data_IF_355077294332
#
_entry.id   IF_355077294332
#
_cell.length_a   1.000
_cell.length_b   1.000
_cell.length_c   1.000
_cell.angle_alpha   90.00
_cell.angle_beta   90.00
_cell.angle_gamma   90.00
#
_symmetry.space_group_name_H-M   'P 1'
#
loop_
_entity.id
_entity.type
_entity.pdbx_description
1 polymer ?
#
# COMPACT_ATOMS: atom_id res chain seq x y z
N UNK A 1 -62.16 -22.10 -0.51
CA UNK A 1 -63.36 -22.71 -0.96
C UNK A 1 -63.76 -23.96 -2.15
N UNK A 2 -63.23 -24.18 -3.36
CA UNK A 2 -62.67 -24.57 -3.68
C UNK A 2 -62.70 -26.19 -4.38
N UNK A 3 -61.57 -26.26 -3.38
CA UNK A 3 -60.65 -27.07 -2.75
C UNK A 3 -61.16 -28.12 -1.92
N UNK A 4 -61.78 -27.73 -0.74
CA UNK A 4 -62.92 -28.19 0.44
C UNK A 4 -63.90 -29.34 -1.08
N UNK A 5 -64.97 -28.56 -1.69
CA UNK A 5 -65.64 -28.99 -2.14
C UNK A 5 -65.10 -30.39 -3.19
N UNK A 6 -64.03 -30.08 -3.56
CA UNK A 6 -63.31 -30.86 -4.61
C UNK A 6 -62.95 -32.35 -3.65
N UNK A 7 -62.14 -31.92 -2.33
CA UNK A 7 -62.30 -33.43 -1.64
C UNK A 7 -63.08 -34.13 -1.41
N UNK A 8 -64.33 -32.91 -0.50
CA UNK A 8 -65.77 -33.52 -0.12
C UNK A 8 -66.46 -34.51 -1.11
N UNK A 9 -66.38 -34.04 -2.48
CA UNK A 9 -67.04 -34.91 -3.98
C UNK A 9 -66.30 -35.69 -4.43
N UNK A 10 -64.55 -35.63 -3.97
CA UNK A 10 -63.69 -36.92 -3.85
C UNK A 10 -64.06 -38.31 -2.75
N UNK A 11 -64.23 -37.65 -1.68
CA UNK A 11 -64.20 -38.62 -0.53
C UNK A 11 -65.84 -39.89 -0.70
N UNK A 12 -66.55 -38.63 -1.16
CA UNK A 12 -67.67 -39.49 -1.22
C UNK A 12 -68.12 -39.91 -2.54
N UNK A 13 -67.36 -39.59 -3.29
CA UNK A 13 -67.45 -40.70 -4.98
C UNK A 13 -66.37 -42.27 -4.46
N UNK A 14 -65.67 -41.60 -3.42
CA UNK A 14 -64.74 -43.58 -3.24
C UNK A 14 -65.33 -43.90 -2.24
N UNK A 15 -66.88 -43.56 -1.28
CA UNK A 15 -67.92 -44.36 -0.05
C UNK A 15 -66.97 -44.40 0.70
N UNK A 16 -66.19 -43.31 0.78
CA UNK A 16 -65.90 -42.62 2.83
C UNK A 16 -67.28 -42.22 2.99
N UNK A 17 -67.28 -42.94 4.48
CA UNK A 17 -68.30 -42.93 5.43
C UNK A 17 -68.03 -41.25 6.36
N UNK A 18 -66.84 -41.36 6.43
CA UNK A 18 -66.55 -39.91 7.63
C UNK A 18 -65.80 -39.11 6.18
N UNK A 19 -66.71 -38.37 5.73
CA UNK A 19 -65.92 -36.91 5.30
C UNK A 19 -65.25 -35.54 5.30
N UNK A 20 -66.04 -35.63 7.43
CA UNK A 20 -65.66 -34.34 8.35
C UNK A 20 -63.96 -34.81 8.54
N UNK A 21 -64.27 -36.16 9.17
CA UNK A 21 -63.08 -36.59 9.19
C UNK A 21 -61.83 -36.42 8.02
N UNK A 22 -62.33 -37.16 7.03
CA UNK A 22 -60.86 -36.92 5.68
C UNK A 22 -60.60 -35.62 5.40
N UNK A 23 -61.72 -34.45 5.32
CA UNK A 23 -61.10 -33.09 5.34
C UNK A 23 -61.10 -32.30 6.11
N UNK A 24 -60.66 -33.07 7.30
CA UNK A 24 -60.47 -32.23 8.34
C UNK A 24 -58.34 -32.55 8.14
N UNK A 25 -58.37 -33.77 8.18
CA UNK A 25 -56.73 -34.97 7.66
C UNK A 25 -55.97 -34.04 6.71
N UNK A 26 -56.81 -33.64 5.67
CA UNK A 26 -56.44 -33.52 4.67
C UNK A 26 -55.99 -31.66 4.86
N UNK A 27 -56.68 -30.75 5.52
CA UNK A 27 -56.43 -29.64 5.50
C UNK A 27 -55.63 -29.44 6.82
N UNK A 28 -55.31 -29.90 8.00
CA UNK A 28 -53.95 -30.14 8.79
C UNK A 28 -52.63 -30.66 8.05
N UNK A 29 -52.56 -31.74 7.49
CA UNK A 29 -51.77 -32.30 6.74
C UNK A 29 -50.96 -31.03 5.79
N UNK A 30 -51.99 -30.35 5.07
CA UNK A 30 -51.52 -28.93 4.23
C UNK A 30 -51.07 -28.03 4.87
N UNK A 31 -51.22 -27.65 5.92
CA UNK A 31 -50.61 -26.37 7.28
C UNK A 31 -49.65 -27.11 7.83
N UNK A 32 -49.30 -28.48 8.12
CA UNK A 32 -47.94 -29.21 8.47
C UNK A 32 -46.87 -28.99 7.42
N UNK A 33 -47.21 -29.60 5.87
CA UNK A 33 -46.72 -29.08 4.65
C UNK A 33 -46.20 -27.75 4.23
N UNK A 34 -47.05 -27.03 4.78
CA UNK A 34 -46.82 -25.50 4.27
C UNK A 34 -45.77 -24.96 5.32
N UNK A 35 -45.77 -25.11 6.67
CA UNK A 35 -44.90 -25.00 7.91
C UNK A 35 -44.02 -25.56 7.42
N UNK A 36 -43.75 -26.72 6.94
CA UNK A 36 -42.64 -27.52 6.84
C UNK A 36 -41.58 -27.17 5.42
N UNK A 37 -41.79 -26.22 4.50
CA UNK A 37 -41.60 -25.52 3.54
C UNK A 37 -41.18 -24.09 3.85
N UNK A 38 -41.47 -23.16 5.02
CA UNK A 38 -41.29 -22.26 5.28
C UNK A 38 -39.92 -22.22 6.28
N UNK A 39 -40.13 -22.74 6.78
CA UNK A 39 -38.79 -23.39 7.97
C UNK A 39 -38.30 -23.87 6.84
N UNK A 40 -37.82 -24.44 5.68
CA UNK A 40 -37.21 -25.14 5.30
C UNK A 40 -36.56 -23.72 4.34
N UNK A 41 -37.43 -23.01 3.41
CA UNK A 41 -37.02 -21.48 3.11
C UNK A 41 -36.17 -20.80 4.22
N UNK A 42 -36.47 -20.76 5.62
CA UNK A 42 -35.46 -20.17 6.22
C UNK A 42 -34.42 -20.32 6.80
N UNK A 43 -34.40 -21.50 6.69
CA UNK A 43 -32.73 -22.28 6.55
C UNK A 43 -32.31 -22.17 5.71
N UNK A 44 -32.54 -22.67 4.56
CA UNK A 44 -31.88 -22.42 3.23
C UNK A 44 -31.51 -20.79 3.07
N UNK A 45 -32.03 -19.51 3.35
CA UNK A 45 -31.66 -17.82 3.44
C UNK A 45 -30.52 -17.90 4.40
N UNK A 46 -31.28 -18.44 5.76
CA UNK A 46 -29.42 -18.34 6.46
C UNK A 46 -28.62 -19.20 6.21
N UNK A 47 -28.54 -20.19 5.39
CA UNK A 47 -27.48 -20.89 4.84
C UNK A 47 -26.54 -20.25 3.51
N UNK A 48 -27.80 -19.76 2.82
CA UNK A 48 -26.90 -18.92 1.94
C UNK A 48 -26.22 -17.50 2.58
N UNK A 49 -26.66 -16.64 3.34
CA UNK A 49 -26.05 -15.26 4.62
C UNK A 49 -25.23 -15.78 5.17
N UNK A 50 -24.63 -16.99 6.04
CA UNK A 50 -23.83 -18.09 6.41
C UNK A 50 -22.51 -17.92 5.75
N UNK A 51 -22.80 -18.94 4.37
CA UNK A 51 -22.02 -18.79 3.72
C UNK A 51 -21.18 -17.61 2.75
N UNK A 52 -22.09 -16.59 2.04
CA UNK A 52 -21.22 -15.45 1.72
C UNK A 52 -20.81 -14.88 2.82
N UNK A 53 -21.53 -14.59 3.84
CA UNK A 53 -20.43 -14.09 5.34
C UNK A 53 -19.05 -14.97 5.52
N UNK A 54 -19.30 -16.27 5.50
CA UNK A 54 -18.01 -17.04 5.51
C UNK A 54 -16.54 -16.43 4.12
N UNK A 55 -17.34 -16.27 2.76
CA UNK A 55 -16.87 -16.04 1.40
C UNK A 55 -16.02 -14.62 1.90
N UNK A 56 -16.67 -13.90 2.47
CA UNK A 56 -16.34 -12.80 2.36
C UNK A 56 -15.38 -12.43 3.49
N UNK A 57 -15.26 -13.18 5.00
CA UNK A 57 -14.00 -13.32 5.74
C UNK A 57 -12.80 -13.89 5.06
N UNK A 58 -13.24 -14.85 4.74
CA UNK A 58 -11.82 -15.31 4.23
C UNK A 58 -11.22 -14.87 2.82
N UNK A 59 -12.20 -14.08 2.27
CA UNK A 59 -11.49 -13.03 1.22
C UNK A 59 -10.93 -11.68 1.83
N UNK A 60 -11.46 -11.26 3.16
CA UNK A 60 -10.84 -10.22 3.82
C UNK A 60 -9.36 -10.86 4.44
N UNK A 61 -9.02 -11.92 5.07
CA UNK A 61 -8.08 -12.10 5.64
C UNK A 61 -7.40 -13.08 4.55
N UNK A 62 -7.30 -13.63 3.74
CA UNK A 62 -6.09 -13.47 2.73
C UNK A 62 -5.45 -12.08 1.53
N UNK A 63 -6.93 -10.88 1.35
CA UNK A 63 -6.25 -9.67 1.42
C UNK A 63 -5.04 -9.13 2.21
N UNK A 64 -5.52 -9.52 3.67
CA UNK A 64 -4.84 -8.96 4.98
C UNK A 64 -3.50 -9.57 4.67
N UNK A 65 -3.25 -10.92 4.33
CA UNK A 65 -2.34 -12.19 4.58
C UNK A 65 -1.23 -11.24 3.11
N UNK A 66 -1.71 -10.96 1.64
CA UNK A 66 -1.03 -10.48 0.93
C UNK A 66 -0.56 -8.94 1.08
N UNK A 67 -1.33 -8.39 2.00
CA UNK A 67 -0.67 -7.10 2.28
C UNK A 67 0.32 -6.90 2.97
N UNK A 68 0.54 -8.08 3.84
CA UNK A 68 1.79 -7.71 5.29
C UNK A 68 2.87 -8.80 4.62
N UNK A 69 2.44 -9.47 3.27
CA UNK A 69 3.35 -10.35 2.78
C UNK A 69 4.03 -9.22 1.76
N UNK A 70 3.43 -8.15 1.04
CA UNK A 70 3.63 -7.09 0.39
C UNK A 70 4.95 -5.89 0.96
N UNK A 71 4.28 -5.84 2.58
CA UNK A 71 5.13 -4.92 3.38
C UNK A 71 6.61 -5.63 3.44
N UNK A 72 6.43 -6.59 3.69
CA UNK A 72 7.74 -7.13 4.35
C UNK A 72 8.64 -7.63 3.32
N UNK A 73 8.52 -7.79 2.15
CA UNK A 73 9.11 -7.59 0.49
C UNK A 73 9.57 -6.49 0.57
N UNK A 74 8.53 -5.12 0.15
CA UNK A 74 9.00 -3.82 0.45
C UNK A 74 10.22 -3.46 1.46
N UNK A 75 9.45 -3.82 2.51
CA UNK A 75 11.12 -3.48 3.35
C UNK A 75 12.46 -4.37 3.39
N UNK A 76 12.18 -5.60 2.86
CA UNK A 76 13.76 -6.34 2.09
C UNK A 76 14.15 -5.64 1.28
N UNK A 77 13.49 -5.03 0.61
CA UNK A 77 13.80 -4.59 -0.74
C UNK A 77 14.70 -3.25 -0.59
N UNK A 78 13.48 -2.26 0.06
CA UNK A 78 14.16 -0.97 0.58
C UNK A 78 15.61 -1.44 1.08
N UNK A 79 16.21 -2.51 2.28
CA UNK A 79 17.11 -2.93 2.90
C UNK A 79 18.36 -3.58 1.85
N UNK A 80 17.86 -3.68 0.85
CA UNK A 80 19.33 -4.14 -0.04
C UNK A 80 19.38 -3.02 -1.05
N UNK A 81 18.27 -2.53 -1.70
CA UNK A 81 18.26 -1.16 -2.33
C UNK A 81 19.34 0.03 -1.88
N UNK A 82 18.84 0.16 -0.68
CA UNK A 82 19.31 1.52 0.20
C UNK A 82 20.87 0.77 0.72
N UNK A 83 21.54 -0.12 0.92
CA UNK A 83 22.99 -0.63 0.91
C UNK A 83 23.43 -0.21 -0.47
N UNK A 84 22.49 -0.61 -1.32
CA UNK A 84 23.62 0.20 -2.86
C UNK A 84 23.61 1.60 -3.10
N UNK A 85 22.47 2.11 -2.95
CA UNK A 85 22.18 3.71 -2.96
C UNK A 85 23.45 4.60 -2.03
N UNK A 86 23.41 3.38 -0.30
CA UNK A 86 24.47 4.16 0.37
C UNK A 86 26.28 4.12 -0.20
N UNK A 87 26.29 2.90 -1.06
CA UNK A 87 27.68 2.70 -2.22
C UNK A 87 28.10 4.10 -2.92
N UNK A 88 26.75 4.48 -3.89
CA UNK A 88 26.59 5.30 -4.48
C UNK A 88 26.73 6.93 -3.40
N UNK A 89 26.20 7.00 -2.62
CA UNK A 89 26.25 8.41 -1.90
C UNK A 89 27.55 8.25 -1.46
N UNK A 90 28.24 7.51 -0.95
CA UNK A 90 29.77 7.01 -0.75
C UNK A 90 30.49 7.89 -1.36
N UNK A 91 30.27 7.62 -2.69
CA UNK A 91 31.03 7.60 -4.18
C UNK A 91 30.54 9.61 -4.68
N UNK A 92 29.77 9.62 -4.46
CA UNK A 92 29.34 10.94 -4.86
C UNK A 92 29.17 11.91 -3.98
N UNK A 93 29.78 11.68 -2.32
CA UNK A 93 30.59 12.62 -1.29
C UNK A 93 31.74 12.79 -1.47
N UNK A 94 32.48 11.39 -1.36
CA UNK A 94 34.21 11.35 -1.61
C UNK A 94 34.67 11.65 -2.79
N UNK A 95 34.21 11.75 -4.28
CA UNK A 95 34.38 12.12 -5.58
C UNK A 95 34.45 13.24 -5.91
N UNK A 96 32.95 13.44 -6.17
CA UNK A 96 32.67 14.48 -6.44
C UNK A 96 32.11 15.37 -5.24
N UNK A 97 32.14 14.98 -5.00
CA UNK A 97 31.95 16.48 -2.73
C UNK A 97 30.85 17.22 -3.28
N UNK A 98 29.83 16.36 -3.31
CA UNK A 98 27.96 16.72 -3.36
C UNK A 98 27.67 17.30 -2.23
N UNK A 99 26.82 17.78 -2.39
CA UNK A 99 25.71 18.51 -1.09
C UNK A 99 24.98 17.40 -1.05
N UNK A 100 24.11 17.08 0.60
CA UNK A 100 23.05 16.41 0.79
C UNK A 100 21.72 15.99 0.05
N UNK A 101 21.42 17.40 -0.30
CA UNK A 101 20.25 17.50 -1.26
C UNK A 101 20.92 16.98 -2.79
N UNK A 102 21.93 17.10 -3.45
CA UNK A 102 22.40 16.79 -4.72
C UNK A 102 22.61 15.46 -4.79
N UNK A 103 23.26 14.86 -3.63
CA UNK A 103 23.42 13.49 -3.99
C UNK A 103 22.28 13.04 -3.92
N UNK A 104 21.16 13.54 -2.80
CA UNK A 104 19.62 12.55 -3.14
C UNK A 104 18.90 12.68 -4.66
N UNK A 105 19.09 14.13 -4.62
CA UNK A 105 18.68 13.96 -6.34
C UNK A 105 19.20 12.97 -7.26
N UNK A 106 20.45 12.94 -7.25
CA UNK A 106 20.99 11.94 -8.18
C UNK A 106 20.75 10.35 -7.94
N UNK A 107 20.52 9.94 -6.50
CA UNK A 107 20.34 8.55 -6.11
C UNK A 107 18.98 8.25 -6.95
N UNK A 108 17.79 9.45 -6.74
CA UNK A 108 16.57 9.25 -7.64
C UNK A 108 16.33 9.84 -8.42
N UNK A 109 17.40 10.12 -9.71
CA UNK A 109 17.21 10.92 -10.82
C UNK A 109 16.81 9.89 -11.68
N UNK A 110 15.65 9.95 -12.64
CA UNK A 110 15.40 9.18 -13.97
C UNK A 110 16.67 9.13 -14.92
N UNK A 111 17.48 10.14 -14.61
CA UNK A 111 18.87 10.01 -15.51
C UNK A 111 20.00 9.57 -14.58
N UNK A 112 19.91 9.06 -13.63
CA UNK A 112 21.14 8.91 -12.68
C UNK A 112 20.68 7.66 -12.05
N UNK A 113 20.50 7.10 -10.76
CA UNK A 113 20.68 5.92 -10.41
C UNK A 113 19.59 5.13 -10.29
N UNK A 114 17.88 6.33 -10.47
CA UNK A 114 16.90 5.92 -10.17
C UNK A 114 16.74 4.64 -8.84
N UNK A 115 17.00 4.76 -7.81
CA UNK A 115 16.87 4.45 -6.56
C UNK A 115 14.99 4.30 -6.06
N UNK A 116 14.55 3.86 -5.79
CA UNK A 116 13.39 4.47 -4.71
C UNK A 116 13.92 5.72 -3.70
N UNK A 117 13.11 6.68 -3.71
CA UNK A 117 12.95 7.61 -2.70
C UNK A 117 13.33 6.95 -1.63
N UNK A 118 12.63 6.01 -0.97
CA UNK A 118 13.10 5.23 0.75
C UNK A 118 14.64 4.73 0.70
N UNK A 119 14.98 4.04 -0.52
CA UNK A 119 16.85 3.22 -0.80
C UNK A 119 17.23 4.42 -0.24
N UNK A 120 17.12 5.68 -1.26
CA UNK A 120 17.90 6.92 -1.03
C UNK A 120 17.61 7.41 -0.15
N UNK A 121 16.83 7.92 0.71
CA UNK A 121 16.34 8.33 1.82
C UNK A 121 17.37 7.43 3.32
N UNK A 122 17.45 6.21 2.89
CA UNK A 122 18.19 5.22 3.70
C UNK A 122 19.68 5.54 3.45
N UNK A 123 19.96 5.74 2.23
CA UNK A 123 21.71 6.08 1.98
C UNK A 123 21.56 7.48 2.54
N UNK A 124 20.97 7.95 2.44
CA UNK A 124 20.98 9.65 2.91
C UNK A 124 21.58 10.03 4.95
N UNK A 125 20.45 8.90 5.35
CA UNK A 125 20.54 8.99 7.23
C UNK A 125 21.55 8.56 7.44
N UNK A 126 22.16 7.69 6.34
CA UNK A 126 23.50 6.87 6.99
C UNK A 126 24.40 6.72 6.45
N UNK A 127 24.87 8.02 5.56
CA UNK A 127 25.92 8.75 4.66
C UNK A 127 26.52 8.89 6.01
N UNK A 128 27.82 8.90 6.55
CA UNK A 128 28.95 9.97 7.43
C UNK A 128 29.43 10.66 6.56
N UNK A 129 29.33 12.26 6.03
CA UNK A 129 29.55 12.80 5.12
C UNK A 129 30.22 14.10 6.11
N UNK A 130 31.14 14.92 5.76
CA UNK A 130 31.56 16.04 6.36
C UNK A 130 31.03 17.21 4.75
N UNK A 131 29.63 17.41 5.04
CA UNK A 131 28.86 18.24 3.88
C UNK A 131 30.11 19.92 3.76
N UNK A 132 30.77 20.24 5.03
CA UNK A 132 31.28 21.18 4.93
C UNK A 132 32.97 21.20 4.25
N UNK A 133 33.35 20.53 4.50
CA UNK A 133 33.77 19.89 3.67
C UNK A 133 33.99 19.56 2.21
N UNK A 134 32.68 18.84 1.70
CA UNK A 134 32.59 19.04 0.71
C UNK A 134 32.40 20.30 -0.32
N UNK A 135 31.51 21.01 0.48
CA UNK A 135 31.08 22.14 -0.04
C UNK A 135 32.94 23.17 -0.16
N UNK A 136 33.49 23.14 0.64
CA UNK A 136 35.14 23.78 0.46
C UNK A 136 36.03 22.97 -0.92
N UNK A 137 35.46 22.00 -0.75
CA UNK A 137 35.83 21.10 -2.15
C UNK A 137 35.50 21.79 -4.01
N UNK A 138 33.85 21.71 -3.56
CA UNK A 138 33.50 22.54 -4.50
C UNK A 138 33.83 23.99 -4.98
N UNK A 139 34.01 24.59 -3.80
CA UNK A 139 34.85 25.91 -4.02
C UNK A 139 36.04 25.98 -4.60
N UNK A 140 36.78 25.46 -4.11
CA UNK A 140 38.17 25.59 -4.47
C UNK A 140 38.42 25.05 -6.04
N UNK A 141 37.31 24.33 -6.48
CA UNK A 141 37.32 23.45 -7.99
C UNK A 141 36.64 25.03 -8.86
N UNK A 142 35.67 25.46 -8.00
CA UNK A 142 35.15 26.60 -8.77
C UNK A 142 36.06 27.62 -9.11
N UNK A 143 36.91 28.19 -7.97
CA UNK A 143 37.82 29.00 -7.73
C UNK A 143 39.39 28.52 -8.84
N UNK A 144 39.31 27.59 -9.15
CA UNK A 144 40.47 27.08 -9.51
C UNK A 144 39.95 27.02 -11.19
N UNK A 145 38.91 26.37 -11.32
CA UNK A 145 38.45 25.80 -12.82
C UNK A 145 37.94 27.14 -13.56
N UNK A 146 37.33 27.73 -12.50
CA UNK A 146 36.26 28.56 -13.27
C UNK A 146 36.72 30.59 -12.95
N UNK A 147 37.89 30.40 -12.10
CA UNK A 147 38.32 32.20 -11.67
C UNK A 147 36.86 32.80 -11.27
N UNK A 148 36.06 31.80 -10.32
CA UNK A 148 35.13 32.63 -10.06
C UNK A 148 35.03 33.45 -8.49
N UNK A 149 34.39 34.47 -8.44
CA UNK A 149 34.95 35.38 -6.88
C UNK A 149 34.20 34.61 -5.90
N UNK A 150 34.74 34.65 -4.80
CA UNK A 150 33.76 34.61 -3.50
C UNK A 150 32.42 34.48 -3.37
N UNK A 151 31.84 35.42 -3.63
CA UNK A 151 30.37 35.72 -3.74
C UNK A 151 29.60 34.99 -4.92
N UNK A 152 30.00 34.89 -6.23
CA UNK A 152 29.75 34.26 -7.27
C UNK A 152 30.01 32.41 -6.83
N UNK A 153 30.93 31.77 -6.04
CA UNK A 153 30.76 30.54 -5.44
C UNK A 153 30.00 30.40 -4.64
N UNK A 154 29.44 31.14 -3.52
CA UNK A 154 28.72 31.03 -2.18
C UNK A 154 26.70 31.04 -3.10
N UNK A 155 27.11 32.21 -4.25
CA UNK A 155 25.80 32.01 -4.64
C UNK A 155 25.54 30.50 -5.68
N UNK A 156 26.45 30.11 -6.22
CA UNK A 156 26.36 28.32 -6.95
C UNK A 156 25.75 27.84 -6.46
N UNK A 157 26.98 27.67 -4.92
CA UNK A 157 27.07 26.39 -3.60
C UNK A 157 25.57 26.68 -3.49
N UNK A 158 24.74 27.32 -3.44
CA UNK A 158 23.61 27.35 -2.36
C UNK A 158 22.51 27.36 -3.59
N UNK A 159 22.66 27.49 -4.97
CA UNK A 159 21.75 27.65 -6.06
C UNK A 159 20.53 26.69 -5.42
N UNK A 160 19.52 26.71 -5.99
CA UNK A 160 18.85 25.57 -6.55
C UNK A 160 18.70 24.65 -7.55
N UNK A 161 19.41 25.48 -8.44
CA UNK A 161 20.13 24.79 -9.99
C UNK A 161 21.51 24.44 -9.90
N UNK A 162 22.17 24.61 -8.97
CA UNK A 162 23.85 24.29 -8.39
C UNK A 162 23.99 23.37 -7.45
N UNK A 163 24.58 23.87 -6.83
CA UNK A 163 25.30 22.36 -6.10
C UNK A 163 23.80 21.97 -5.00
N UNK A 164 23.48 23.26 -4.46
CA UNK A 164 22.18 23.02 -3.55
C UNK A 164 22.70 22.82 -1.74
N UNK A 165 24.08 23.25 -1.53
CA UNK A 165 24.34 23.25 -0.05
C UNK A 165 23.71 24.52 0.52
N UNK A 166 23.95 23.81 1.94
CA UNK A 166 23.20 24.63 3.07
C UNK A 166 24.15 26.06 3.05
N UNK A 167 23.18 27.20 3.55
CA UNK A 167 23.53 28.26 3.60
C UNK A 167 24.74 28.36 4.36
N UNK A 168 24.90 27.56 5.75
CA UNK A 168 25.66 27.10 6.57
C UNK A 168 27.49 26.49 5.71
N UNK A 169 26.92 25.55 5.38
CA UNK A 169 28.24 25.20 4.54
C UNK A 169 29.02 25.84 3.80
N UNK A 170 27.93 26.69 2.39
CA UNK A 170 28.45 27.31 1.86
C UNK A 170 29.48 28.89 2.67
N UNK A 171 28.58 28.71 3.45
CA UNK A 171 29.48 29.87 4.78
C UNK A 171 30.74 29.81 5.00
N UNK A 172 30.90 28.44 5.34
CA UNK A 172 32.34 27.71 5.97
C UNK A 172 33.01 27.16 4.62
N UNK A 173 32.86 27.13 3.59
CA UNK A 173 33.69 27.30 2.28
C UNK A 173 34.10 28.58 2.12
N UNK A 174 33.69 29.59 2.15
CA UNK A 174 33.97 30.82 1.74
C UNK A 174 34.55 31.00 2.65
N UNK A 175 34.39 30.61 4.09
CA UNK A 175 35.49 31.42 5.06
C UNK A 175 36.80 30.93 5.14
N UNK A 176 36.62 29.55 4.92
CA UNK A 176 38.59 28.55 4.59
C UNK A 176 38.72 29.08 3.25
N UNK A 177 38.16 29.35 1.96
CA UNK A 177 38.74 29.07 0.96
C UNK A 177 40.23 29.73 0.29
N UNK A 178 40.80 30.49 1.53
CA UNK A 178 42.42 30.73 0.94
C UNK A 178 43.30 30.39 2.21
N UNK A 179 42.54 29.29 3.12
CA UNK A 179 43.28 28.65 4.18
C UNK A 179 44.78 27.46 3.52
#
# INVERSE_FOLDING_TARGET
MEHSKKITLYASKKGYEDIDYIVTIFNNTKIYKEKMAKEAEAAAKKAEEDKKAREKEEAIQKAEEEEEARKEAEKERIGVEGQLALKKAEQYSEIMHMSKAGIYDQLTSEYGEKFSTDAAQYAIDNLEADYNENALAKAKEYQEIMSMSAESIRDQLTSEYGEKFTKSEADYAITHLYD
#
